data_IF_372755744597
#
_entry.id   IF_372755744597
#
_cell.length_a   1.000
_cell.length_b   1.000
_cell.length_c   1.000
_cell.angle_alpha   90.00
_cell.angle_beta   90.00
_cell.angle_gamma   90.00
#
_symmetry.space_group_name_H-M   'P 1'
#
loop_
_entity.id
_entity.type
_entity.pdbx_description
1 polymer ?
#
# COMPACT_ATOMS: atom_id res chain seq x y z
N UNK A 1 97.74 1.76 -19.17
CA UNK A 1 97.74 0.30 -18.50
C UNK A 1 96.54 0.97 -17.05
N UNK A 2 96.21 -0.10 -16.93
CA UNK A 2 95.27 -0.44 -15.63
C UNK A 2 93.99 0.16 -15.60
N UNK A 3 93.06 -0.97 -15.63
CA UNK A 3 91.33 -1.12 -15.94
C UNK A 3 91.05 -0.50 -14.68
N UNK A 4 90.01 0.21 -14.53
CA UNK A 4 88.90 -0.21 -13.28
C UNK A 4 87.27 -0.47 -14.04
N UNK A 5 86.61 -1.30 -13.21
CA UNK A 5 85.75 -1.66 -13.74
C UNK A 5 84.38 -0.84 -13.24
N UNK A 6 83.43 -0.55 -14.74
CA UNK A 6 82.06 0.52 -13.71
C UNK A 6 81.10 -0.30 -13.59
N UNK A 7 80.45 -1.31 -12.34
CA UNK A 7 79.71 -1.79 -12.20
C UNK A 7 78.25 -1.61 -11.57
N UNK A 8 77.61 -1.41 -12.50
CA UNK A 8 75.84 -1.00 -12.40
C UNK A 8 75.63 -1.66 -11.37
N UNK A 9 75.15 -1.15 -11.00
CA UNK A 9 73.99 -2.32 -9.67
C UNK A 9 72.54 -1.64 -9.60
N UNK A 10 71.78 -2.41 -10.62
CA UNK A 10 70.50 -1.56 -10.60
C UNK A 10 69.69 -2.25 -9.51
N UNK A 11 69.66 -1.52 -8.84
CA UNK A 11 68.76 -1.68 -7.38
C UNK A 11 67.00 -1.88 -8.06
N UNK A 12 66.48 -3.15 -7.53
CA UNK A 12 65.64 -3.55 -7.93
C UNK A 12 64.70 -3.11 -6.86
N UNK A 13 63.85 -1.75 -6.53
CA UNK A 13 63.33 -1.77 -5.27
C UNK A 13 62.18 -2.55 -5.22
N UNK A 14 62.04 -3.37 -4.22
CA UNK A 14 61.41 -4.42 -3.78
C UNK A 14 60.19 -3.38 -3.19
N UNK A 15 59.20 -3.15 -3.57
CA UNK A 15 57.61 -3.06 -3.06
C UNK A 15 58.06 -3.97 -1.73
N UNK A 16 58.20 -2.75 -0.51
CA UNK A 16 58.05 -3.01 0.77
C UNK A 16 56.54 -3.40 1.28
N UNK A 17 56.16 -4.40 1.81
CA UNK A 17 54.92 -4.55 2.17
C UNK A 17 54.33 -3.71 3.17
N UNK A 18 54.72 -2.52 4.28
CA UNK A 18 54.33 -1.23 4.43
C UNK A 18 53.48 -0.55 3.17
N UNK A 19 53.79 -0.57 1.71
CA UNK A 19 53.18 0.37 0.61
C UNK A 19 51.63 -0.23 0.43
N UNK A 20 52.18 -2.20 0.23
CA UNK A 20 51.34 -2.47 0.21
C UNK A 20 49.72 -2.52 1.35
N UNK A 21 50.33 -2.52 2.37
CA UNK A 21 49.32 -2.21 3.38
C UNK A 21 49.02 -0.67 3.17
N UNK A 22 49.20 0.00 3.08
CA UNK A 22 49.09 1.41 2.90
C UNK A 22 48.28 1.99 1.53
N UNK A 23 48.28 0.90 0.71
CA UNK A 23 47.75 0.89 -0.57
C UNK A 23 45.83 0.08 -0.02
N UNK A 24 45.93 -0.60 0.68
CA UNK A 24 45.00 -1.56 1.08
C UNK A 24 44.44 -0.96 1.73
N UNK A 25 44.81 0.38 3.17
CA UNK A 25 44.63 0.81 4.04
C UNK A 25 43.88 2.27 3.68
N UNK A 26 44.27 2.62 2.13
CA UNK A 26 44.04 3.66 1.40
C UNK A 26 42.67 3.11 0.44
N UNK A 27 42.35 1.85 -0.23
CA UNK A 27 41.64 1.26 -0.58
C UNK A 27 40.17 0.82 0.27
N UNK A 28 40.78 0.24 1.70
CA UNK A 28 39.36 0.38 2.08
C UNK A 28 39.29 1.18 2.81
N UNK A 29 39.77 2.51 3.02
CA UNK A 29 39.81 4.11 3.33
C UNK A 29 38.21 4.78 2.44
N UNK A 30 38.57 4.23 0.81
CA UNK A 30 37.66 4.30 -0.26
C UNK A 30 36.50 3.81 -0.08
N UNK A 31 36.52 2.02 0.28
CA UNK A 31 35.70 1.43 0.26
C UNK A 31 34.65 1.27 1.76
N UNK A 32 35.39 1.75 2.72
CA UNK A 32 34.64 1.74 3.67
C UNK A 32 34.39 3.52 4.60
N UNK A 33 34.16 4.35 3.08
CA UNK A 33 33.55 5.47 3.19
C UNK A 33 32.05 5.15 3.00
N UNK A 34 31.63 4.88 4.27
CA UNK A 34 30.43 5.32 4.87
C UNK A 34 29.95 6.67 4.69
N UNK A 35 29.52 6.77 3.00
CA UNK A 35 28.77 8.20 2.59
C UNK A 35 27.82 7.67 4.34
N UNK A 36 27.44 8.71 4.90
CA UNK A 36 26.48 8.83 5.71
C UNK A 36 25.77 9.46 4.59
N UNK A 37 24.46 8.68 4.78
CA UNK A 37 23.15 8.47 4.29
C UNK A 37 22.47 10.25 4.20
N UNK A 38 22.37 10.45 3.16
CA UNK A 38 21.55 12.01 3.63
C UNK A 38 20.70 12.18 3.76
N UNK A 39 19.55 13.14 4.24
CA UNK A 39 18.58 12.98 4.27
C UNK A 39 17.91 13.18 2.62
N UNK A 40 18.28 13.23 1.67
CA UNK A 40 17.66 13.33 0.33
C UNK A 40 17.65 11.65 -0.02
N UNK A 41 19.01 10.84 0.19
CA UNK A 41 18.86 9.57 0.22
C UNK A 41 18.02 8.63 0.66
N UNK A 42 17.62 8.77 2.11
CA UNK A 42 16.67 8.18 3.23
C UNK A 42 15.37 8.10 2.72
N UNK A 43 15.33 9.77 2.56
CA UNK A 43 13.68 10.38 1.47
C UNK A 43 13.46 9.43 0.70
N UNK A 44 14.39 9.24 -0.76
CA UNK A 44 14.26 8.84 -1.74
C UNK A 44 13.80 7.22 -1.35
N UNK A 45 15.04 6.50 -0.92
CA UNK A 45 14.63 5.29 -0.88
C UNK A 45 13.06 4.48 -0.08
N UNK A 46 12.79 5.63 1.05
CA UNK A 46 11.41 5.70 1.59
C UNK A 46 10.12 5.58 0.75
N UNK A 47 10.30 6.89 -0.18
CA UNK A 47 9.51 7.49 -1.34
C UNK A 47 9.34 5.57 -2.22
N UNK A 48 10.35 5.38 -2.84
CA UNK A 48 10.98 4.28 -3.83
C UNK A 48 10.66 2.86 -3.14
N UNK A 49 10.22 2.51 -1.70
CA UNK A 49 9.75 1.18 -0.85
C UNK A 49 8.35 1.35 -0.37
N UNK A 50 7.60 2.91 -0.50
CA UNK A 50 6.23 2.79 -0.83
C UNK A 50 5.66 2.39 -1.85
N UNK A 51 6.16 3.19 -3.10
CA UNK A 51 5.82 2.94 -4.46
C UNK A 51 5.46 1.38 -5.21
N UNK A 52 6.92 1.03 -4.46
CA UNK A 52 6.73 -0.57 -4.73
C UNK A 52 5.49 -1.17 -3.66
N UNK A 53 5.98 -1.32 -2.55
CA UNK A 53 4.76 -1.37 -1.43
C UNK A 53 3.06 -1.34 -1.95
N UNK A 54 3.15 -0.14 -2.04
CA UNK A 54 1.57 0.23 -2.95
C UNK A 54 1.13 -0.42 -3.86
N UNK A 55 1.94 -0.79 -4.83
CA UNK A 55 1.98 -1.41 -6.06
C UNK A 55 1.80 -3.06 -6.35
N UNK A 56 2.76 -3.47 -5.54
CA UNK A 56 2.01 -4.60 -5.33
C UNK A 56 0.48 -5.21 -4.40
N UNK A 57 0.49 -3.80 -3.30
CA UNK A 57 -0.46 -3.96 -3.01
C UNK A 57 -2.02 -4.06 -3.18
N UNK A 58 -2.10 -2.92 -4.36
CA UNK A 58 -3.08 -2.41 -5.00
C UNK A 58 -3.16 -3.39 -6.18
N UNK A 59 -2.05 -4.07 -6.82
CA UNK A 59 -2.28 -5.46 -7.76
C UNK A 59 -2.73 -6.43 -7.10
N UNK A 60 -2.27 -7.16 -6.05
CA UNK A 60 -2.86 -7.99 -5.60
C UNK A 60 -4.45 -7.88 -5.06
N UNK A 61 -4.43 -6.56 -4.31
CA UNK A 61 -5.89 -6.27 -4.40
C UNK A 61 -7.25 -6.27 -5.14
N UNK A 62 -6.58 -5.90 -6.41
CA UNK A 62 -7.43 -5.48 -7.49
C UNK A 62 -7.52 -7.20 -8.36
N UNK A 63 -6.91 -7.93 -8.21
CA UNK A 63 -6.62 -9.55 -8.80
C UNK A 63 -8.61 -9.96 -8.37
N UNK A 64 -8.83 -10.64 -9.15
CA UNK A 64 -9.79 -11.83 -8.72
C UNK A 64 -9.79 -12.56 -7.52
N UNK A 65 -10.72 -12.30 -7.09
CA UNK A 65 -10.37 -12.52 -4.86
C UNK A 65 -9.63 -11.36 -4.34
N UNK A 66 -8.75 -10.36 -4.51
CA UNK A 66 -8.02 -10.17 -4.06
C UNK A 66 -8.62 -9.55 -3.05
N UNK A 67 -9.68 -9.01 -2.79
CA UNK A 67 -10.63 -8.24 -2.05
C UNK A 67 -11.90 -9.70 -1.18
N UNK A 68 -12.26 -10.73 -1.72
CA UNK A 68 -13.55 -11.45 -1.55
C UNK A 68 -12.54 -13.16 -1.03
N UNK A 69 -11.54 -13.20 -1.21
CA UNK A 69 -10.85 -14.29 -0.33
C UNK A 69 -10.17 -14.09 0.61
N UNK A 70 -9.86 -12.31 0.61
CA UNK A 70 -8.56 -11.99 1.65
C UNK A 70 -9.11 -11.98 2.88
N UNK A 71 -9.50 -12.29 3.78
CA UNK A 71 -10.28 -12.20 5.74
C UNK A 71 -10.11 -10.72 5.98
N UNK A 72 -8.58 -10.00 5.66
CA UNK A 72 -8.30 -8.82 6.45
C UNK A 72 -8.68 -7.92 5.57
N UNK A 73 -9.24 -7.71 4.15
CA UNK A 73 -9.78 -6.58 3.31
C UNK A 73 -10.99 -6.96 2.57
N UNK A 74 -11.37 -8.47 3.04
CA UNK A 74 -12.87 -8.55 2.17
C UNK A 74 -14.04 -7.67 3.03
N UNK A 75 -14.80 -6.56 1.94
CA UNK A 75 -15.68 -6.17 2.54
C UNK A 75 -16.80 -7.13 3.48
N UNK A 76 -17.39 -6.97 4.09
CA UNK A 76 -18.25 -8.00 4.77
C UNK A 76 -20.01 -7.22 4.54
N UNK A 77 -20.37 -7.98 4.60
CA UNK A 77 -22.11 -7.44 4.70
C UNK A 77 -22.16 -6.46 6.19
N UNK A 78 -22.61 -5.03 5.89
CA UNK A 78 -23.10 -4.11 7.12
C UNK A 78 -22.99 -4.83 8.53
N UNK A 79 -21.71 -4.28 9.49
CA UNK A 79 -22.07 -5.33 10.55
C UNK A 79 -23.11 -4.37 11.68
N UNK A 80 -23.55 -3.46 11.53
CA UNK A 80 -24.60 -2.22 12.05
C UNK A 80 -26.19 -3.52 11.44
N UNK A 81 -26.04 -4.24 10.14
CA UNK A 81 -26.97 -4.94 10.15
C UNK A 81 -26.85 -6.32 10.19
N UNK A 82 -26.13 -6.83 11.30
CA UNK A 82 -26.03 -8.11 10.93
C UNK A 82 -26.89 -8.80 11.62
N UNK A 83 -27.71 -8.97 12.74
CA UNK A 83 -29.43 -9.10 12.49
C UNK A 83 -30.04 -9.43 11.49
N UNK A 84 -29.95 -8.44 10.64
CA UNK A 84 -30.51 -8.27 9.32
C UNK A 84 -29.97 -9.50 8.33
N UNK A 85 -29.32 -9.79 8.53
CA UNK A 85 -28.02 -11.18 7.74
C UNK A 85 -28.89 -12.14 8.63
N UNK A 86 -28.52 -12.06 9.68
CA UNK A 86 -28.70 -13.92 10.00
C UNK A 86 -30.34 -14.22 10.07
N UNK A 87 -31.32 -12.60 9.79
CA UNK A 87 -32.82 -13.11 9.82
C UNK A 87 -32.79 -13.70 7.97
N UNK A 88 -32.28 -12.78 7.05
CA UNK A 88 -32.72 -13.35 6.04
C UNK A 88 -32.52 -14.57 5.17
N UNK A 89 -30.41 -15.20 5.99
CA UNK A 89 -30.27 -16.43 6.08
C UNK A 89 -31.37 -17.55 6.64
N UNK A 90 -31.90 -16.59 7.71
CA UNK A 90 -33.39 -18.39 8.86
C UNK A 90 -34.04 -18.46 7.68
N UNK A 91 -34.75 -17.42 6.66
CA UNK A 91 -36.28 -17.36 5.78
C UNK A 91 -35.42 -17.97 4.44
N UNK A 92 -34.24 -18.38 4.40
CA UNK A 92 -33.56 -19.06 2.78
C UNK A 92 -33.27 -17.94 1.65
N UNK A 93 -32.68 -16.72 2.58
CA UNK A 93 -32.20 -15.88 1.42
C UNK A 93 -30.30 -15.67 1.34
N UNK A 94 -29.82 -16.75 2.26
CA UNK A 94 -28.27 -16.45 1.93
C UNK A 94 -28.01 -16.55 0.68
N UNK A 95 -28.32 -17.40 0.07
CA UNK A 95 -27.61 -16.82 -1.78
C UNK A 95 -27.73 -15.58 -1.72
N UNK A 96 -28.54 -14.95 -1.87
CA UNK A 96 -28.57 -13.23 -1.83
C UNK A 96 -27.53 -12.76 -1.17
N UNK A 97 -27.65 -12.85 0.24
CA UNK A 97 -26.39 -12.11 1.09
C UNK A 97 -25.27 -12.59 0.36
N UNK A 98 -24.90 -13.91 -0.17
CA UNK A 98 -23.83 -14.30 -0.34
C UNK A 98 -23.29 -13.83 -1.84
N UNK A 99 -24.34 -13.13 -2.68
CA UNK A 99 -24.31 -13.03 -4.25
C UNK A 99 -23.93 -11.32 -4.22
N UNK A 100 -24.29 -10.27 -2.55
CA UNK A 100 -24.67 -9.99 -2.28
C UNK A 100 -22.78 -9.17 -1.88
N UNK A 101 -22.33 -10.24 -0.76
CA UNK A 101 -21.29 -9.81 -0.43
C UNK A 101 -19.72 -10.25 -1.79
N UNK A 102 -20.38 -11.16 -2.84
CA UNK A 102 -19.78 -11.03 -3.38
C UNK A 102 -19.77 -10.40 -4.46
N UNK A 103 -20.35 -9.57 -5.20
CA UNK A 103 -20.79 -8.34 -5.99
C UNK A 103 -19.66 -7.01 -4.98
N UNK A 104 -20.14 -6.79 -4.29
CA UNK A 104 -19.91 -5.61 -3.39
C UNK A 104 -18.22 -5.87 -3.31
N UNK A 105 -17.20 -6.75 -2.84
CA UNK A 105 -15.89 -7.15 -3.34
C UNK A 105 -15.31 -7.10 -4.98
N UNK A 106 -16.35 -7.76 -5.55
CA UNK A 106 -15.85 -7.66 -6.59
C UNK A 106 -16.15 -6.06 -7.63
N UNK A 107 -16.52 -4.71 -6.82
CA UNK A 107 -16.71 -3.24 -7.13
C UNK A 107 -15.34 -2.99 -6.25
N UNK A 108 -15.06 -3.15 -5.11
CA UNK A 108 -13.76 -3.03 -4.82
C UNK A 108 -12.35 -3.45 -5.13
N UNK A 109 -12.66 -5.33 -5.91
CA UNK A 109 -11.34 -5.01 -6.58
C UNK A 109 -11.13 -4.26 -8.14
N UNK A 110 -12.34 -3.72 -8.66
CA UNK A 110 -12.27 -2.78 -9.53
C UNK A 110 -11.84 -1.81 -9.05
N UNK A 111 -11.93 -1.14 -7.86
CA UNK A 111 -12.07 0.29 -7.50
C UNK A 111 -10.41 0.20 -6.98
N UNK A 112 -9.62 -1.13 -6.62
CA UNK A 112 -8.52 -0.84 -6.58
C UNK A 112 -7.45 -0.54 -7.80
N UNK A 113 -7.93 -0.66 -8.96
CA UNK A 113 -7.13 -1.18 -10.37
C UNK A 113 -6.98 0.90 -10.05
N UNK A 114 -7.91 1.44 -9.66
CA UNK A 114 -7.91 3.07 -9.85
C UNK A 114 -7.14 3.65 -8.61
N UNK A 115 -7.02 3.13 -7.87
CA UNK A 115 -6.16 3.49 -6.74
C UNK A 115 -4.72 3.64 -6.78
N UNK A 116 -4.17 2.29 -7.23
CA UNK A 116 -2.75 3.18 -7.61
C UNK A 116 -2.08 3.89 -8.26
N UNK A 117 -2.82 4.54 -9.47
CA UNK A 117 -1.77 5.69 -9.76
C UNK A 117 -2.27 7.03 -8.82
N UNK A 118 -3.30 7.02 -8.40
CA UNK A 118 -3.52 8.05 -6.74
C UNK A 118 -2.56 8.07 -5.88
N UNK A 119 -2.15 6.66 -5.22
CA UNK A 119 -0.97 6.34 -4.50
C UNK A 119 0.00 7.25 -4.64
N UNK A 120 0.38 6.64 -6.09
CA UNK A 120 2.21 6.41 -6.40
C UNK A 120 2.45 8.31 -6.85
N UNK A 121 0.96 9.07 -7.05
CA UNK A 121 1.55 10.48 -7.12
C UNK A 121 1.72 11.11 -5.86
N UNK A 122 1.02 10.43 -4.72
CA UNK A 122 0.73 11.06 -3.71
C UNK A 122 2.28 10.72 -2.45
N UNK A 123 2.61 9.82 -2.55
CA UNK A 123 3.97 9.53 -2.76
C UNK A 123 5.03 10.23 -3.42
N UNK A 124 4.78 10.17 -4.97
CA UNK A 124 6.06 11.25 -5.64
C UNK A 124 5.91 12.66 -5.29
N UNK A 125 4.98 13.04 -4.19
CA UNK A 125 4.67 14.83 -4.08
C UNK A 125 5.45 14.77 -2.42
N UNK A 126 5.46 13.97 -2.02
CA UNK A 126 5.44 13.28 -0.43
C UNK A 126 6.91 14.60 -0.02
N UNK A 127 6.98 15.18 0.41
CA UNK A 127 8.53 15.93 0.97
C UNK A 127 9.11 15.17 1.85
N UNK A 128 10.58 15.84 1.63
CA UNK A 128 11.49 15.24 3.11
C UNK A 128 11.28 14.97 3.90
N UNK A 129 10.55 16.35 4.71
CA UNK A 129 10.39 16.52 6.60
C UNK A 129 8.89 15.61 6.38
N UNK A 130 7.76 15.25 5.43
CA UNK A 130 7.14 13.82 5.44
C UNK A 130 7.45 12.78 5.35
N UNK A 131 8.44 12.43 4.90
CA UNK A 131 9.45 11.08 4.56
C UNK A 131 10.08 10.80 6.18
N UNK A 132 10.66 11.96 6.95
CA UNK A 132 11.04 12.05 8.32
C UNK A 132 10.11 11.83 9.27
N UNK A 133 9.32 12.01 8.83
CA UNK A 133 7.84 12.29 9.68
C UNK A 133 7.20 10.97 10.16
N UNK A 134 7.15 10.19 8.62
CA UNK A 134 6.99 8.67 8.49
C UNK A 134 7.98 7.90 8.95
N UNK A 135 8.88 7.73 8.43
CA UNK A 135 10.25 7.13 9.51
C UNK A 135 10.92 7.01 11.15
N UNK A 136 10.51 8.16 11.74
CA UNK A 136 10.23 8.49 12.66
C UNK A 136 8.52 8.29 13.31
N UNK A 137 7.87 8.11 12.54
CA UNK A 137 6.48 8.03 12.93
C UNK A 137 6.01 6.87 13.69
N UNK A 138 4.48 6.57 14.00
CA UNK A 138 4.39 5.43 14.52
C UNK A 138 3.90 4.43 13.05
N UNK A 139 3.83 2.92 13.68
CA UNK A 139 4.01 1.95 12.36
C UNK A 139 2.73 2.49 11.45
N UNK A 140 2.26 3.10 11.52
CA UNK A 140 1.03 3.40 10.65
C UNK A 140 0.95 4.62 10.41
N UNK A 141 2.10 5.42 10.58
CA UNK A 141 2.02 6.71 10.04
C UNK A 141 2.32 7.16 8.61
N UNK A 142 3.30 6.32 7.27
CA UNK A 142 3.03 5.97 6.19
C UNK A 142 1.13 5.90 5.59
N UNK A 143 0.55 4.81 6.08
CA UNK A 143 -0.67 5.12 6.20
C UNK A 143 -1.92 6.29 6.63
N UNK A 144 -1.45 6.91 7.67
CA UNK A 144 -2.34 7.84 7.90
C UNK A 144 -1.95 9.15 7.04
N UNK A 145 -0.83 9.21 6.89
CA UNK A 145 0.19 10.32 5.81
C UNK A 145 -1.29 10.06 4.17
N UNK A 146 -1.19 8.62 3.88
CA UNK A 146 -1.77 8.65 2.16
C UNK A 146 -3.42 8.74 2.86
N UNK A 147 -4.05 8.24 3.98
CA UNK A 147 -5.17 8.95 4.03
C UNK A 147 -5.89 9.98 4.15
N UNK A 148 -4.99 10.82 4.43
CA UNK A 148 -4.78 12.11 4.64
C UNK A 148 -4.90 13.31 3.17
N UNK A 149 -4.21 12.54 2.27
CA UNK A 149 -3.70 13.13 1.42
C UNK A 149 -4.67 12.39 -0.10
N UNK A 150 -4.70 11.20 -0.02
CA UNK A 150 -5.78 10.55 -1.34
C UNK A 150 -7.23 10.58 -1.08
N UNK A 151 -7.26 10.54 0.47
CA UNK A 151 -8.79 9.76 0.64
C UNK A 151 -10.00 10.71 0.02
N UNK A 152 -9.89 11.51 -0.82
CA UNK A 152 -10.78 12.63 -1.60
C UNK A 152 -10.57 11.76 -2.23
N UNK A 153 -9.86 11.90 -3.50
CA UNK A 153 -9.30 11.19 -4.60
C UNK A 153 -9.89 10.10 -5.06
N UNK A 154 -9.79 9.19 -3.89
CA UNK A 154 -10.21 8.01 -3.66
C UNK A 154 -11.73 7.72 -3.76
N UNK A 155 -12.18 8.68 -2.94
CA UNK A 155 -13.14 8.62 -2.82
C UNK A 155 -14.63 8.75 -4.25
N UNK A 156 -14.21 10.02 -4.71
CA UNK A 156 -14.61 10.28 -5.81
C UNK A 156 -14.45 9.22 -7.15
N UNK A 157 -13.13 8.73 -6.80
CA UNK A 157 -13.01 7.26 -8.12
C UNK A 157 -13.56 6.13 -7.84
N UNK A 158 -13.64 5.79 -6.57
CA UNK A 158 -14.38 4.63 -6.00
C UNK A 158 -15.63 4.62 -6.12
N UNK A 159 -16.49 5.82 -5.79
CA UNK A 159 -17.54 5.66 -5.81
C UNK A 159 -18.94 4.87 -7.04
N UNK A 160 -18.39 5.89 -8.29
CA UNK A 160 -18.95 5.35 -9.38
C UNK A 160 -18.89 3.95 -10.11
N UNK A 161 -17.20 3.44 -9.51
CA UNK A 161 -16.62 2.09 -9.59
C UNK A 161 -17.96 1.25 -9.24
N UNK A 162 -18.26 1.84 -7.56
CA UNK A 162 -18.69 0.74 -6.78
C UNK A 162 -20.34 0.72 -6.83
N UNK A 163 -21.24 2.19 -7.02
CA UNK A 163 -22.00 1.99 -7.58
C UNK A 163 -22.40 1.03 -9.01
N UNK A 164 -21.23 1.02 -9.63
CA UNK A 164 -21.70 0.28 -11.45
C UNK A 164 -21.47 -1.32 -10.84
N UNK A 165 -21.06 -1.64 -9.43
CA UNK A 165 -20.97 -3.30 -10.05
C UNK A 165 -21.72 -3.77 -8.46
N UNK A 166 -22.39 -2.61 -7.84
CA UNK A 166 -23.42 -2.91 -6.98
C UNK A 166 -25.02 -2.66 -7.73
N UNK A 167 -24.81 -1.77 -8.75
CA UNK A 167 -26.09 -2.02 -10.27
C UNK A 167 -26.58 -3.28 -10.67
N UNK A 168 -25.11 -4.21 -11.63
CA UNK A 168 -25.19 -5.11 -11.95
C UNK A 168 -25.92 -6.13 -11.50
N UNK A 169 -26.38 -6.40 -9.75
CA UNK A 169 -26.99 -7.25 -9.21
C UNK A 169 -28.37 -6.41 -8.56
N UNK A 170 -28.41 -5.39 -8.92
CA UNK A 170 -29.43 -4.47 -8.19
C UNK A 170 -29.36 -4.89 -6.67
N UNK A 171 -28.09 -4.90 -6.43
CA UNK A 171 -27.37 -4.79 -4.96
C UNK A 171 -28.04 -3.46 -3.81
N UNK A 172 -27.89 -2.35 -4.58
CA UNK A 172 -28.36 -1.11 -4.57
C UNK A 172 -29.84 -0.92 -3.69
N UNK A 173 -30.88 -1.86 -4.66
CA UNK A 173 -32.18 -1.78 -4.30
C UNK A 173 -32.66 -2.61 -2.92
N UNK A 174 -32.18 -3.99 -3.04
CA UNK A 174 -31.75 -5.09 -2.01
C UNK A 174 -31.55 -4.51 -1.03
N UNK A 175 -30.47 -3.91 -1.08
CA UNK A 175 -30.07 -3.16 0.61
C UNK A 175 -30.94 -2.28 1.33
N UNK A 176 -31.32 -1.45 0.40
CA UNK A 176 -32.54 -0.06 0.45
C UNK A 176 -33.42 -0.38 1.14
N UNK A 177 -33.93 -1.46 0.39
CA UNK A 177 -35.35 -2.21 0.85
C UNK A 177 -35.45 -3.10 2.55
N UNK A 178 -33.98 -3.93 2.27
CA UNK A 178 -33.84 -4.20 3.27
C UNK A 178 -33.63 -3.34 5.01
N UNK A 179 -32.86 -2.61 4.89
CA UNK A 179 -32.35 -1.57 5.64
C UNK A 179 -33.54 -0.59 5.80
N UNK A 180 -34.27 -0.42 4.99
CA UNK A 180 -35.42 0.49 5.26
C UNK A 180 -36.66 -0.24 6.23
N UNK A 181 -36.49 -1.58 5.58
CA UNK A 181 -37.79 -2.63 6.08
C UNK A 181 -36.96 -2.81 7.89
N UNK A 182 -35.87 -3.26 8.05
CA UNK A 182 -35.41 -3.29 9.22
C UNK A 182 -35.46 -2.02 10.36
N UNK A 183 -35.33 -0.43 9.87
CA UNK A 183 -35.37 0.58 10.56
C UNK A 183 -36.49 0.92 10.93
N UNK A 184 -37.74 0.50 10.14
CA UNK A 184 -39.38 0.59 10.68
C UNK A 184 -39.40 -0.59 11.97
N UNK A 185 -38.51 -1.16 12.53
CA UNK A 185 -38.72 -2.03 13.80
C UNK A 185 -38.39 -0.81 14.88
N UNK A 186 -39.53 -0.67 15.75
CA UNK A 186 -39.12 0.24 17.12
C UNK A 186 -37.89 -0.04 18.30
N UNK A 187 -37.05 0.55 18.40
CA UNK A 187 -36.43 0.59 19.60
C UNK A 187 -35.31 -0.41 18.48
N UNK A 188 -34.91 -0.62 17.39
CA UNK A 188 -33.69 -0.73 16.74
C UNK A 188 -32.63 0.45 16.29
N UNK A 189 -31.64 0.16 16.63
CA UNK A 189 -30.34 1.20 15.88
C UNK A 189 -30.46 1.56 14.48
N UNK A 190 -31.05 2.40 14.29
CA UNK A 190 -31.26 2.95 12.34
C UNK A 190 -29.59 2.67 11.74
N UNK A 191 -29.78 1.94 10.36
CA UNK A 191 -28.36 2.06 9.69
C UNK A 191 -28.69 2.70 8.48
N UNK A 192 -27.53 3.19 7.71
CA UNK A 192 -27.63 4.01 6.56
C UNK A 192 -28.14 2.94 5.12
N UNK A 193 -29.02 3.56 4.82
CA UNK A 193 -29.83 2.61 3.45
C UNK A 193 -28.94 2.78 2.31
N UNK A 194 -27.66 4.03 2.37
CA UNK A 194 -26.97 4.42 1.51
C UNK A 194 -25.91 2.87 1.11
N UNK A 195 -26.08 2.15 0.71
CA UNK A 195 -24.91 0.82 0.21
C UNK A 195 -23.25 1.72 0.06
N UNK A 196 -23.63 2.82 -1.05
CA UNK A 196 -22.71 2.75 -2.37
C UNK A 196 -21.23 3.93 -0.86
N UNK A 197 -21.80 4.26 -0.20
CA UNK A 197 -21.37 5.32 0.63
C UNK A 197 -20.43 4.45 2.09
N UNK A 198 -21.28 3.21 2.14
CA UNK A 198 -20.62 2.33 3.03
C UNK A 198 -19.64 1.45 2.63
N UNK A 199 -19.87 1.04 1.02
CA UNK A 199 -19.10 0.05 0.51
C UNK A 199 -17.73 1.10 -0.41
N UNK A 200 -17.69 2.61 -0.60
CA UNK A 200 -16.92 3.46 -0.93
C UNK A 200 -15.73 3.43 0.20
N UNK A 201 -16.41 3.95 1.47
CA UNK A 201 -15.76 3.82 2.74
C UNK A 201 -15.04 2.94 3.00
N UNK A 202 -15.61 2.03 3.40
CA UNK A 202 -14.66 0.55 3.79
C UNK A 202 -13.48 0.05 2.26
N UNK A 203 -14.00 0.79 1.04
CA UNK A 203 -12.82 0.14 0.11
C UNK A 203 -11.65 1.13 0.11
N UNK A 204 -11.23 2.45 1.07
CA UNK A 204 -10.66 3.63 1.10
C UNK A 204 -9.51 3.11 2.29
#
# INVERSE_FOLDING_TARGET
>A
MKHSIWSLVFVLGACTSAQINQAISDVNKSLSKEVPLTAADVGNGLKEALVKGISIGADNASQTNGYYKNLEIKIPFPPDVKKVEDKLRQIGLGSEVDQFVLTLNRGAEQAAQEAKPIFITAIRSMTIDDAWSILRGQPDAATQYLKRVTSLQLKDKFKPVIQSALDKVNATKYYGDLVNTYNKIPLVQKVNPDLNEYATDLAI
#
